data_IF_305448817291
#
_entry.id   IF_305448817291
#
_cell.length_a   1.000
_cell.length_b   1.000
_cell.length_c   1.000
_cell.angle_alpha   90.00
_cell.angle_beta   90.00
_cell.angle_gamma   90.00
#
_symmetry.space_group_name_H-M   'P 1'
#
loop_
_entity.id
_entity.type
_entity.pdbx_description
1 polymer ?
#
# COMPACT_ATOMS: atom_id res chain seq x y z
N UNK A 1 -3.33 4.56 36.34
CA UNK A 1 -1.93 3.41 35.58
C UNK A 1 -0.44 4.62 35.66
N UNK A 2 0.31 4.03 35.53
CA UNK A 2 1.60 5.47 35.50
C UNK A 2 1.59 5.22 34.24
N UNK A 3 2.67 6.54 33.84
CA UNK A 3 3.38 6.56 32.94
C UNK A 3 4.48 5.84 32.19
N UNK A 4 5.04 4.86 32.97
CA UNK A 4 5.85 3.95 32.32
C UNK A 4 4.99 2.75 32.27
N UNK A 5 4.04 2.58 32.73
CA UNK A 5 2.99 1.42 32.70
C UNK A 5 2.26 1.70 31.35
N UNK A 6 2.36 3.18 30.85
CA UNK A 6 1.45 3.56 29.73
C UNK A 6 2.56 2.99 28.19
N UNK A 7 3.96 3.67 28.79
CA UNK A 7 4.93 3.39 27.64
C UNK A 7 5.37 1.76 27.39
N UNK A 8 5.05 0.82 28.21
CA UNK A 8 4.62 -0.34 28.18
C UNK A 8 3.75 -1.09 27.65
N UNK A 9 2.62 -0.63 27.70
CA UNK A 9 1.78 -1.04 27.07
C UNK A 9 2.03 -1.07 25.61
N UNK A 10 2.07 0.59 25.48
CA UNK A 10 2.13 1.16 23.89
C UNK A 10 2.83 0.20 23.43
N UNK A 11 4.29 0.30 23.87
CA UNK A 11 5.50 -0.74 23.37
C UNK A 11 4.99 -2.16 22.79
N UNK A 12 4.01 -2.78 23.99
CA UNK A 12 3.44 -4.83 23.89
C UNK A 12 2.60 -4.14 22.40
N UNK A 13 1.82 -2.88 22.54
CA UNK A 13 0.70 -3.05 21.32
C UNK A 13 1.46 -3.03 19.59
N UNK A 14 2.42 -1.96 19.55
CA UNK A 14 3.18 -1.57 18.60
C UNK A 14 4.30 -3.33 18.11
N UNK A 15 4.21 -4.27 19.12
CA UNK A 15 5.17 -5.35 19.07
C UNK A 15 4.35 -6.71 18.30
N UNK A 16 2.80 -6.24 18.82
CA UNK A 16 1.46 -7.32 18.40
C UNK A 16 1.36 -6.76 17.19
N UNK A 17 1.11 -5.60 16.55
CA UNK A 17 0.60 -4.99 15.67
C UNK A 17 1.83 -5.25 14.45
N UNK A 18 2.86 -5.21 15.03
CA UNK A 18 4.23 -5.67 13.61
C UNK A 18 4.15 -7.18 13.71
N UNK A 19 4.07 -8.16 14.43
CA UNK A 19 3.93 -9.55 14.22
C UNK A 19 2.73 -9.75 13.34
N UNK A 20 1.32 -9.12 13.34
CA UNK A 20 0.83 -9.39 12.92
C UNK A 20 0.55 -8.87 11.31
N UNK A 21 1.06 -7.42 11.24
CA UNK A 21 1.38 -6.82 9.62
C UNK A 21 2.26 -8.20 9.22
N UNK A 22 3.07 -8.50 9.70
CA UNK A 22 4.59 -9.49 9.37
C UNK A 22 3.74 -10.57 8.66
N UNK A 23 2.73 -11.40 9.74
CA UNK A 23 1.64 -12.76 9.12
C UNK A 23 0.71 -12.29 8.19
N UNK A 24 0.08 -10.85 8.11
CA UNK A 24 -0.93 -10.75 7.39
C UNK A 24 0.14 -10.56 5.48
N UNK A 25 1.17 -9.77 5.59
CA UNK A 25 1.85 -9.74 4.26
C UNK A 25 1.91 -11.06 3.91
N UNK A 26 2.63 -12.02 4.98
CA UNK A 26 2.71 -13.50 4.03
C UNK A 26 1.82 -14.02 3.39
N UNK A 27 0.16 -14.37 4.55
CA UNK A 27 -0.56 -14.63 4.04
C UNK A 27 -1.34 -13.92 2.52
N UNK A 28 -0.75 -12.41 2.33
CA UNK A 28 -1.48 -11.62 1.66
C UNK A 28 -0.44 -12.56 -0.01
N UNK A 29 0.70 -12.63 0.00
CA UNK A 29 1.60 -12.78 -1.08
C UNK A 29 0.89 -14.25 -1.60
N UNK A 30 0.88 -15.25 -0.13
CA UNK A 30 0.75 -16.87 -0.73
C UNK A 30 -0.78 -16.68 -1.33
N UNK A 31 -1.71 -15.97 -0.93
CA UNK A 31 -3.14 -15.51 -1.64
C UNK A 31 -2.63 -15.12 -3.09
N UNK A 32 -2.17 -14.11 -2.67
CA UNK A 32 -1.83 -13.24 -4.37
C UNK A 32 -1.51 -14.80 -5.31
N UNK A 33 -0.15 -15.11 -5.05
CA UNK A 33 0.20 -16.51 -5.91
C UNK A 33 -0.41 -17.41 -6.39
N UNK A 34 -1.55 -18.17 -5.71
CA UNK A 34 -2.15 -18.96 -5.50
C UNK A 34 -3.42 -18.14 -6.48
N UNK A 35 -4.01 -17.05 -6.37
CA UNK A 35 -4.72 -16.76 -7.00
C UNK A 35 -4.34 -16.41 -8.94
N UNK A 36 -3.03 -16.07 -8.76
CA UNK A 36 -2.03 -16.35 -10.40
C UNK A 36 -2.50 -17.39 -10.62
N UNK A 37 -2.19 -19.02 -10.04
CA UNK A 37 -2.46 -19.70 -10.52
C UNK A 37 -3.76 -20.25 -11.14
N UNK A 38 -4.88 -19.70 -9.95
CA UNK A 38 -5.97 -20.22 -10.31
C UNK A 38 -6.47 -19.33 -11.74
N UNK A 39 -6.12 -18.09 -11.79
CA UNK A 39 -6.60 -17.39 -13.46
C UNK A 39 -6.18 -18.43 -14.29
N UNK A 40 -4.69 -18.45 -14.04
CA UNK A 40 -3.98 -19.26 -15.17
C UNK A 40 -5.24 -20.37 -15.95
N UNK A 41 -5.17 -21.16 -14.43
CA UNK A 41 -5.55 -22.76 -14.58
C UNK A 41 -7.60 -22.30 -15.37
N UNK A 42 -8.40 -21.41 -15.06
CA UNK A 42 -9.42 -20.86 -15.42
C UNK A 42 -9.27 -20.44 -16.85
N UNK A 43 -8.12 -19.59 -16.97
CA UNK A 43 -8.37 -19.57 -18.54
C UNK A 43 -7.55 -20.50 -19.72
N UNK A 44 -7.08 -21.40 -18.89
CA UNK A 44 -6.81 -22.91 -20.00
C UNK A 44 -7.70 -23.61 -20.30
N UNK A 45 -8.60 -23.42 -19.04
CA UNK A 45 -9.90 -24.20 -19.19
C UNK A 45 -10.94 -23.61 -19.85
N UNK A 46 -10.95 -22.58 -20.36
CA UNK A 46 -12.22 -21.74 -20.27
C UNK A 46 -13.19 -21.08 -19.27
N UNK A 47 -12.71 -21.37 -18.08
CA UNK A 47 -13.48 -21.29 -16.45
C UNK A 47 -13.74 -19.49 -16.05
N UNK A 48 -13.33 -18.94 -17.11
CA UNK A 48 -13.20 -17.07 -16.19
C UNK A 48 -14.82 -17.10 -16.49
N UNK A 49 -15.93 -17.47 -16.89
CA UNK A 49 -17.30 -17.28 -16.12
C UNK A 49 -17.98 -17.74 -15.25
N UNK A 50 -16.67 -19.23 -15.08
CA UNK A 50 -17.64 -20.27 -13.88
C UNK A 50 -18.24 -19.24 -12.59
N UNK A 51 -19.08 -20.29 -11.88
CA UNK A 51 -19.57 -19.67 -10.54
C UNK A 51 -19.50 -20.46 -9.35
N UNK A 52 -17.84 -20.68 -8.75
CA UNK A 52 -18.06 -21.25 -7.92
C UNK A 52 -18.53 -21.03 -6.43
N UNK A 53 -19.63 -22.08 -6.19
CA UNK A 53 -19.96 -21.90 -4.69
C UNK A 53 -19.04 -22.10 -3.51
N UNK A 54 -19.20 -21.67 -2.33
CA UNK A 54 -18.61 -22.11 -1.23
C UNK A 54 -19.40 -21.97 0.02
N UNK A 55 -18.95 -22.47 1.15
CA UNK A 55 -19.84 -22.21 2.06
C UNK A 55 -20.15 -20.74 2.57
N UNK A 56 -19.80 -19.67 2.52
CA UNK A 56 -20.19 -18.38 3.29
C UNK A 56 -20.71 -17.64 1.31
N UNK A 57 -20.60 -18.61 0.46
CA UNK A 57 -21.28 -17.53 -0.88
C UNK A 57 -20.65 -17.84 -1.96
N UNK A 58 -19.75 -17.11 -2.88
CA UNK A 58 -19.42 -17.65 -3.91
C UNK A 58 -18.43 -16.90 -4.59
N UNK A 59 -17.94 -17.89 -5.60
CA UNK A 59 -16.33 -16.58 -6.08
C UNK A 59 -16.32 -17.01 -7.60
N UNK A 60 -16.38 -15.86 -8.37
CA UNK A 60 -16.07 -15.38 -9.87
C UNK A 60 -14.62 -14.71 -10.21
N UNK A 61 -14.30 -15.34 -11.07
CA UNK A 61 -13.21 -14.68 -11.81
C UNK A 61 -13.62 -12.99 -12.23
N UNK A 62 -12.87 -12.29 -11.81
CA UNK A 62 -13.32 -10.56 -12.49
C UNK A 62 -12.49 -10.18 -12.52
N UNK A 63 -12.47 -9.45 -13.72
CA UNK A 63 -11.50 -8.45 -14.02
C UNK A 63 -12.06 -7.22 -13.80
N UNK A 64 -11.64 -6.40 -12.95
CA UNK A 64 -11.68 -5.20 -12.40
C UNK A 64 -10.82 -3.96 -13.21
N UNK A 65 -11.28 -3.04 -13.92
CA UNK A 65 -9.84 -1.47 -13.86
C UNK A 65 -10.25 -1.09 -12.73
N UNK A 66 -8.72 -1.03 -12.58
CA UNK A 66 -8.13 -0.04 -10.92
C UNK A 66 -7.73 1.17 -11.61
N UNK A 67 -8.09 2.56 -11.18
CA UNK A 67 -7.70 3.57 -11.62
C UNK A 67 -6.70 4.11 -10.72
N UNK A 68 -5.43 4.46 -11.21
CA UNK A 68 -4.41 4.61 -10.86
C UNK A 68 -4.52 6.48 -9.90
N UNK A 69 -4.47 6.49 -8.63
CA UNK A 69 -3.98 7.46 -7.52
C UNK A 69 -3.94 8.63 -8.41
N UNK A 70 -4.22 9.69 -8.25
CA UNK A 70 -4.07 10.89 -8.61
C UNK A 70 -2.97 11.48 -8.43
N UNK A 71 -1.57 11.05 -8.68
CA UNK A 71 -0.42 11.39 -8.22
C UNK A 71 0.07 12.62 -8.66
N UNK A 72 0.81 13.83 -8.40
CA UNK A 72 1.30 14.99 -9.17
C UNK A 72 1.88 14.91 -10.11
N UNK A 73 2.54 13.24 -10.13
CA UNK A 73 3.57 12.89 -11.53
C UNK A 73 2.26 12.54 -12.66
N UNK A 74 1.19 11.88 -12.50
CA UNK A 74 -0.04 11.55 -13.45
C UNK A 74 -0.41 13.05 -13.56
N UNK A 75 -0.75 13.83 -12.78
CA UNK A 75 -1.12 15.45 -12.93
C UNK A 75 -0.41 16.47 -14.25
N UNK A 76 0.99 16.14 -13.53
CA UNK A 76 1.94 16.77 -14.56
C UNK A 76 2.36 16.27 -16.15
N UNK A 77 2.25 15.36 -16.42
CA UNK A 77 1.83 14.57 -16.95
C UNK A 77 0.81 14.66 -18.14
N UNK A 78 -0.29 14.69 -17.47
CA UNK A 78 -1.72 15.25 -18.40
C UNK A 78 -1.69 16.43 -18.77
N UNK A 79 -1.07 17.44 -17.52
CA UNK A 79 -0.98 18.94 -18.15
C UNK A 79 -0.17 19.43 -19.21
N UNK A 80 1.02 18.44 -18.89
CA UNK A 80 1.91 18.56 -20.30
C UNK A 80 1.58 18.05 -21.68
N UNK A 81 0.28 17.42 -21.91
CA UNK A 81 -0.54 16.41 -22.92
C UNK A 81 -1.40 17.78 -23.41
N UNK A 82 -1.41 18.94 -22.74
CA UNK A 82 -2.43 19.58 -23.19
C UNK A 82 -1.85 21.27 -23.28
N UNK A 83 -1.12 21.23 -22.61
CA UNK A 83 0.17 22.67 -22.36
C UNK A 83 1.11 22.11 -23.33
N UNK A 84 1.47 23.15 -23.61
CA UNK A 84 3.07 23.39 -24.49
C UNK A 84 3.72 24.18 -24.21
N UNK A 85 3.30 24.44 -23.00
CA UNK A 85 4.89 25.38 -22.27
C UNK A 85 4.94 24.60 -21.04
N UNK A 86 6.28 23.66 -20.78
CA UNK A 86 6.72 22.78 -19.71
C UNK A 86 6.81 23.93 -18.51
N UNK A 87 6.82 24.89 -18.43
CA UNK A 87 7.25 26.09 -17.41
C UNK A 87 5.74 26.51 -16.48
N UNK A 88 4.89 26.62 -17.04
CA UNK A 88 3.43 26.82 -16.89
C UNK A 88 3.42 25.68 -16.32
N UNK A 89 3.42 24.28 -17.08
CA UNK A 89 2.90 22.94 -15.78
C UNK A 89 3.67 22.69 -14.96
N UNK A 90 4.79 22.98 -14.82
CA UNK A 90 5.67 23.17 -13.75
C UNK A 90 5.55 23.91 -12.39
N UNK A 91 5.08 25.04 -12.79
CA UNK A 91 3.98 26.30 -11.74
C UNK A 91 2.93 25.99 -11.25
N UNK A 92 1.97 25.30 -12.12
CA UNK A 92 0.43 24.63 -11.59
C UNK A 92 1.08 23.57 -10.46
N UNK A 93 1.96 22.48 -10.69
CA UNK A 93 2.11 21.30 -10.18
C UNK A 93 2.46 21.90 -8.96
N UNK A 94 3.56 23.09 -8.70
CA UNK A 94 3.76 23.50 -7.30
C UNK A 94 3.17 23.76 -6.95
N UNK A 95 2.17 25.07 -7.62
CA UNK A 95 1.08 25.56 -6.89
C UNK A 95 0.31 24.53 -6.10
N UNK A 96 0.12 23.51 -6.72
CA UNK A 96 -1.01 22.06 -5.94
C UNK A 96 -0.38 21.64 -5.03
N UNK A 97 1.27 21.68 -4.68
CA UNK A 97 1.95 21.17 -3.73
C UNK A 97 1.62 21.91 -2.22
N UNK A 98 2.08 23.79 -2.88
CA UNK A 98 1.83 24.15 -2.06
C UNK A 98 0.99 24.81 -0.94
N UNK A 99 -0.16 24.61 -1.56
CA UNK A 99 -1.66 24.88 -1.28
C UNK A 99 -2.52 23.89 -0.52
N UNK A 100 -1.88 22.65 -0.84
CA UNK A 100 -2.25 21.21 0.10
C UNK A 100 -2.43 22.06 1.34
N UNK A 101 -3.11 21.28 2.10
CA UNK A 101 -3.74 21.20 3.45
C UNK A 101 -3.33 20.22 3.87
N UNK A 102 -2.16 20.54 5.06
CA UNK A 102 -1.38 19.34 5.71
C UNK A 102 -1.80 19.70 7.14
N UNK A 103 -1.99 18.77 7.91
CA UNK A 103 -1.82 18.48 9.26
C UNK A 103 -0.94 18.07 10.16
N UNK A 104 -0.85 19.14 10.79
CA UNK A 104 0.54 18.40 11.90
C UNK A 104 -0.15 17.57 13.07
N UNK A 105 0.50 16.59 12.97
CA UNK A 105 0.15 15.09 14.24
C UNK A 105 1.12 15.41 14.95
N UNK A 106 1.04 15.01 16.09
CA UNK A 106 2.61 14.38 17.22
C UNK A 106 1.99 13.06 17.25
N UNK A 107 3.24 12.21 17.18
CA UNK A 107 3.10 10.87 16.87
C UNK A 107 4.51 10.26 17.89
N UNK A 108 3.84 9.19 18.80
CA UNK A 108 4.76 8.54 19.59
C UNK A 108 5.27 7.45 18.49
N UNK A 109 6.48 7.20 18.00
CA UNK A 109 7.17 6.88 17.19
C UNK A 109 8.42 5.74 17.79
N UNK A 110 8.54 4.60 16.92
CA UNK A 110 9.94 3.29 17.02
C UNK A 110 10.91 3.99 16.38
N UNK A 111 11.69 4.30 16.93
CA UNK A 111 13.07 3.96 16.28
C UNK A 111 14.42 2.80 16.57
N UNK A 112 13.98 2.27 15.20
CA UNK A 112 14.88 1.16 15.26
C UNK A 112 16.92 1.37 15.78
N UNK A 113 17.48 1.06 16.58
CA UNK A 113 19.12 1.49 16.55
C UNK A 113 19.93 0.61 16.01
N UNK A 114 20.17 0.52 14.35
CA UNK A 114 21.06 0.13 14.12
C UNK A 114 22.41 0.12 13.93
N UNK A 115 23.08 -0.15 14.65
CA UNK A 115 23.99 -0.05 15.10
C UNK A 115 24.66 -1.52 14.04
N UNK A 116 25.06 -0.97 12.59
CA UNK A 116 25.82 -1.28 11.81
C UNK A 116 27.43 -0.70 11.99
N UNK A 117 27.63 -1.95 13.54
CA UNK A 117 29.71 -2.36 13.65
C UNK A 117 29.44 -3.04 12.59
N UNK A 118 29.64 -2.82 11.10
CA UNK A 118 30.40 -3.55 10.55
C UNK A 118 31.96 -3.76 10.88
N UNK A 119 32.35 -4.81 11.84
CA UNK A 119 33.44 -5.53 12.32
C UNK A 119 34.40 -5.14 11.01
N UNK A 120 35.06 -4.51 11.03
CA UNK A 120 36.84 -4.57 10.81
C UNK A 120 37.31 -6.01 11.22
N UNK A 121 37.35 -6.95 10.41
CA UNK A 121 38.71 -7.94 10.31
C UNK A 121 38.96 -8.51 9.15
#
# INVERSE_FOLDING_TARGET
>A
MSFEQNIQKWVSLDNKIKILNDNLNQLREQRAELSKSLYTYAERNNLNNANIQISDGKLKFVTNKVSNPLSFKYVEKSLGEIISNEEQVKKIVNYLKDHREFKTVQELKRFSNTNSNSSQN
#
